data_IF_256465521649
#
_entry.id   IF_256465521649
#
_cell.length_a   1.000
_cell.length_b   1.000
_cell.length_c   1.000
_cell.angle_alpha   90.00
_cell.angle_beta   90.00
_cell.angle_gamma   90.00
#
_symmetry.space_group_name_H-M   'P 1'
#
loop_
_entity.id
_entity.type
_entity.pdbx_description
1 polymer ?
#
# COMPACT_ATOMS: atom_id res chain seq x y z
N UNK A 1 -10.44 -5.84 3.27
CA UNK A 1 -9.81 -5.74 4.22
C UNK A 1 -9.68 -3.81 5.43
N UNK A 2 -9.26 -3.93 6.09
CA UNK A 2 -10.04 -2.88 6.87
C UNK A 2 -8.98 -1.65 6.30
N UNK A 3 -9.41 -0.52 7.04
CA UNK A 3 -8.45 0.93 6.88
C UNK A 3 -7.33 0.74 7.78
N UNK A 4 -8.22 0.06 8.92
CA UNK A 4 -7.06 0.11 9.82
C UNK A 4 -5.80 -0.83 10.08
N UNK A 5 -6.24 -1.96 9.30
CA UNK A 5 -5.36 -2.90 9.49
C UNK A 5 -4.69 -2.96 8.41
N UNK A 6 -4.94 -1.69 6.93
CA UNK A 6 -4.09 -1.79 6.28
C UNK A 6 -2.75 -0.35 7.25
N UNK A 7 -3.51 0.57 7.60
CA UNK A 7 -2.73 1.61 8.44
C UNK A 7 -1.44 0.72 9.23
N UNK A 8 -2.11 0.07 9.99
CA UNK A 8 -1.09 -0.83 10.90
C UNK A 8 0.07 -1.76 10.37
N UNK A 9 -0.44 -1.93 8.92
CA UNK A 9 0.70 -2.66 8.05
C UNK A 9 1.75 -1.81 7.66
N UNK A 10 1.58 -0.75 7.10
CA UNK A 10 2.07 0.72 6.72
C UNK A 10 3.19 1.03 8.03
N UNK A 11 2.59 0.87 9.28
CA UNK A 11 3.33 1.86 10.22
C UNK A 11 4.66 0.50 10.72
N UNK A 12 3.98 -0.67 10.40
CA UNK A 12 5.42 -1.30 10.77
C UNK A 12 6.06 -1.25 9.44
N UNK A 13 5.99 -1.16 8.67
CA UNK A 13 6.76 -0.94 7.05
C UNK A 13 7.57 0.14 7.18
N UNK A 14 6.93 1.26 8.01
CA UNK A 14 7.57 2.52 8.11
C UNK A 14 8.80 2.57 9.30
N UNK A 15 7.99 1.65 10.51
CA UNK A 15 9.26 1.54 11.83
C UNK A 15 10.58 1.20 10.97
N UNK A 16 10.24 0.00 10.42
CA UNK A 16 11.74 -0.52 9.60
C UNK A 16 12.18 0.17 8.50
N UNK A 17 12.08 1.41 8.49
CA UNK A 17 12.87 2.34 7.23
C UNK A 17 14.12 1.95 6.86
N UNK A 18 14.82 1.64 8.18
CA UNK A 18 16.47 1.41 7.91
C UNK A 18 17.09 -0.54 6.94
N UNK A 19 15.45 -1.25 6.83
CA UNK A 19 16.02 -2.41 5.92
C UNK A 19 14.65 -2.55 4.90
N UNK A 20 15.12 -3.41 4.20
CA UNK A 20 14.10 -3.62 2.65
C UNK A 20 13.07 -4.23 3.25
N UNK A 21 11.77 -3.72 3.55
CA UNK A 21 11.13 -4.41 4.00
C UNK A 21 9.57 -4.27 2.91
N UNK A 22 9.00 -5.37 2.40
CA UNK A 22 8.15 -4.75 1.26
C UNK A 22 6.96 -5.60 1.96
N UNK A 23 5.98 -4.86 1.91
CA UNK A 23 4.53 -5.16 2.42
C UNK A 23 3.27 -5.82 0.82
N UNK A 24 3.21 -6.41 0.57
CA UNK A 24 2.00 -6.88 -0.49
C UNK A 24 0.13 -7.15 -0.21
N UNK A 25 -0.39 -6.04 -1.03
CA UNK A 25 -1.53 -6.57 -0.68
C UNK A 25 -2.31 -7.18 -1.86
N UNK A 26 -2.88 -8.08 -1.59
CA UNK A 26 -3.84 -8.84 -2.26
C UNK A 26 -4.58 -8.58 -2.90
N UNK A 27 -5.60 -9.06 -3.71
CA UNK A 27 -6.62 -9.31 -4.22
C UNK A 27 -7.06 -10.08 -4.95
N UNK A 28 -7.69 -11.24 -4.20
CA UNK A 28 -7.75 -13.24 -4.35
C UNK A 28 -6.53 -13.67 -4.62
N UNK A 29 -6.17 -13.71 -5.68
CA UNK A 29 -4.46 -15.00 -5.50
C UNK A 29 -3.32 -14.10 -6.00
N UNK A 30 -3.60 -12.67 -6.90
CA UNK A 30 -2.89 -11.68 -7.35
C UNK A 30 -2.48 -10.70 -6.06
N UNK A 31 -1.09 -10.51 -6.46
CA UNK A 31 -0.63 -9.12 -5.78
C UNK A 31 -1.49 -7.81 -6.53
N UNK A 32 -1.75 -7.26 -5.80
CA UNK A 32 -2.21 -6.47 -6.52
C UNK A 32 -1.48 -4.66 -6.03
N UNK A 33 -0.86 -4.69 -4.84
CA UNK A 33 -0.29 -3.19 -4.82
C UNK A 33 0.69 -3.79 -3.50
N UNK A 34 1.70 -3.51 -3.68
CA UNK A 34 3.16 -3.41 -3.16
C UNK A 34 3.51 -2.26 -2.47
N UNK A 35 4.07 -1.75 -1.11
CA UNK A 35 4.78 -0.83 -0.49
C UNK A 35 5.50 -1.12 0.47
N UNK A 36 6.94 -0.27 0.14
CA UNK A 36 7.68 -0.51 0.98
C UNK A 36 8.62 0.82 1.25
N UNK A 37 9.27 1.11 2.40
CA UNK A 37 9.54 2.39 2.56
C UNK A 37 10.88 2.73 1.89
N UNK A 38 10.90 4.06 1.39
CA UNK A 38 12.28 4.39 0.67
C UNK A 38 13.15 4.66 2.17
N UNK A 39 14.71 3.88 1.77
CA UNK A 39 15.77 3.47 2.85
C UNK A 39 15.78 4.75 3.96
N UNK A 40 16.24 5.21 4.53
CA UNK A 40 16.49 6.44 5.35
C UNK A 40 15.69 7.59 5.39
N UNK A 41 14.54 7.19 4.32
CA UNK A 41 13.26 8.42 4.68
C UNK A 41 12.10 7.63 5.50
N UNK A 42 11.01 8.84 5.62
CA UNK A 42 9.73 7.98 6.06
C UNK A 42 8.54 7.74 5.16
N UNK A 43 9.40 8.43 3.54
CA UNK A 43 8.35 7.92 2.19
C UNK A 43 8.00 6.57 2.04
N UNK A 44 6.94 6.41 1.68
CA UNK A 44 5.84 5.19 1.56
C UNK A 44 6.00 4.91 0.24
N UNK A 45 6.92 4.49 -0.98
CA UNK A 45 6.64 4.10 -2.19
C UNK A 45 5.60 2.69 -2.19
N UNK A 46 4.68 3.13 -3.35
CA UNK A 46 3.11 2.16 -2.92
C UNK A 46 3.61 2.02 -4.60
N UNK A 47 3.22 0.76 -5.07
CA UNK A 47 3.27 0.17 -6.40
C UNK A 47 1.71 -0.68 -6.93
N UNK A 48 1.42 0.02 -7.50
CA UNK A 48 0.31 -0.61 -8.45
C UNK A 48 0.77 -1.37 -9.35
N UNK A 49 0.39 -2.81 -9.28
CA UNK A 49 1.22 -4.14 -10.28
C UNK A 49 0.16 -3.74 -11.46
N UNK A 50 -1.23 -3.66 -11.68
CA UNK A 50 -1.63 -3.81 -12.60
C UNK A 50 -1.04 -2.66 -13.79
N UNK A 51 -0.89 -1.10 -12.93
CA UNK A 51 -0.74 -0.15 -14.21
C UNK A 51 0.75 -0.13 -13.52
N UNK A 52 1.59 -0.59 -13.09
CA UNK A 52 3.12 -0.38 -13.34
C UNK A 52 3.10 1.09 -12.58
N UNK A 53 2.42 1.96 -11.90
CA UNK A 53 2.34 3.12 -11.51
C UNK A 53 3.00 3.01 -10.00
N UNK A 54 3.77 4.18 -10.06
CA UNK A 54 4.05 4.07 -7.97
C UNK A 54 3.75 5.31 -7.80
N UNK A 55 3.45 5.71 -6.54
CA UNK A 55 3.62 7.02 -5.58
C UNK A 55 4.38 6.94 -4.57
N UNK A 56 4.29 8.25 -4.43
CA UNK A 56 5.06 8.13 -2.86
C UNK A 56 4.04 8.91 -1.62
N UNK A 57 4.40 8.39 -0.94
CA UNK A 57 3.48 9.28 0.63
C UNK A 57 4.00 9.42 1.76
N UNK A 58 4.11 10.64 2.25
CA UNK A 58 4.80 11.03 3.51
C UNK A 58 3.88 10.98 4.76
N UNK A 59 2.42 10.40 3.97
CA UNK A 59 1.95 9.87 5.27
C UNK A 59 1.33 8.60 5.20
N UNK A 60 1.31 7.99 6.30
CA UNK A 60 1.05 6.67 6.37
C UNK A 60 -0.62 7.21 6.44
N UNK A 61 -1.50 8.21 6.66
CA UNK A 61 -2.61 8.14 6.65
C UNK A 61 -2.62 8.07 4.96
N UNK A 62 -2.51 8.67 4.39
CA UNK A 62 -2.55 9.51 3.13
C UNK A 62 -2.13 7.76 1.81
N UNK A 63 -1.23 7.09 2.81
CA UNK A 63 -0.64 6.06 1.86
C UNK A 63 -2.12 5.19 1.98
N UNK A 64 -2.45 4.70 3.28
CA UNK A 64 -3.63 3.87 3.89
C UNK A 64 -4.95 4.06 3.37
N UNK A 65 -5.28 5.40 2.77
CA UNK A 65 -6.62 5.72 2.71
C UNK A 65 -6.07 5.21 0.58
N UNK A 66 -5.16 5.38 0.33
CA UNK A 66 -4.78 5.45 -1.27
C UNK A 66 -5.10 3.91 -1.69
N UNK A 67 -4.66 3.29 -1.03
CA UNK A 67 -4.47 1.76 -1.00
C UNK A 67 -5.75 0.94 -1.04
N UNK A 68 -6.52 1.33 0.22
CA UNK A 68 -8.12 1.30 0.72
C UNK A 68 -9.32 1.66 -0.40
N UNK A 69 -8.73 3.11 -0.76
CA UNK A 69 -9.36 3.39 -1.69
C UNK A 69 -9.14 2.42 -3.15
N UNK A 70 -8.18 2.20 -3.51
CA UNK A 70 -7.49 1.48 -4.58
C UNK A 70 -8.18 -0.04 -4.86
N UNK A 71 -8.34 -1.08 -3.49
CA UNK A 71 -8.50 -2.08 -3.24
C UNK A 71 -10.30 -2.21 -3.07
N UNK A 72 -11.17 -1.19 -2.85
CA UNK A 72 -12.42 -1.28 -3.26
C UNK A 72 -12.83 -0.63 -4.17
N UNK A 73 -12.30 0.49 -4.75
CA UNK A 73 -12.85 0.43 -6.22
C UNK A 73 -12.63 -0.32 -6.57
N UNK A 74 -11.71 -1.13 -7.42
CA UNK A 74 -11.83 -2.70 -8.12
C UNK A 74 -12.17 -3.78 -7.75
N UNK A 75 -13.04 -3.36 -6.50
CA UNK A 75 -14.15 -4.19 -6.08
C UNK A 75 -15.37 -3.78 -7.04
N UNK A 76 -15.48 -2.50 -6.60
CA UNK A 76 -17.15 -1.89 -7.17
C UNK A 76 -16.94 -1.94 -8.55
N UNK A 77 -15.64 -1.56 -9.01
CA UNK A 77 -15.60 -1.65 -10.86
C UNK A 77 -16.07 -3.11 -11.02
N UNK A 78 -15.96 -4.55 -10.48
CA UNK A 78 -16.35 -5.62 -11.10
C UNK A 78 -18.11 -5.86 -10.56
N UNK A 79 -18.49 -4.75 -10.09
CA UNK A 79 -20.05 -5.37 -9.99
C UNK A 79 -20.88 -4.79 -10.85
N UNK A 80 -20.15 -3.46 -11.49
CA UNK A 80 -20.93 -2.30 -12.35
C UNK A 80 -21.23 -3.04 -13.67
#
# INVERSE_FOLDING_TARGET
MSFESIKDLLETVSYYHTVNIEQSFHKGEKAHITVKCVKDTRTLEVTYIDTQATEHYESIEDAALAIYEAINSAEHSQTS
#
